data_IF_392410918061
#
_entry.id   IF_392410918061
#
_cell.length_a   1.000
_cell.length_b   1.000
_cell.length_c   1.000
_cell.angle_alpha   90.00
_cell.angle_beta   90.00
_cell.angle_gamma   90.00
#
_symmetry.space_group_name_H-M   'P 1'
#
loop_
_entity.id
_entity.type
_entity.pdbx_description
1 polymer ?
#
# COMPACT_ATOMS: atom_id res chain seq x y z
N UNK A 1 6.02 -17.00 -12.38
CA UNK A 1 4.92 -15.77 -11.60
C UNK A 1 5.05 -15.99 -10.02
N UNK A 2 5.04 -14.90 -9.59
CA UNK A 2 4.61 -14.75 -7.90
C UNK A 2 3.18 -15.24 -7.48
N UNK A 3 3.82 -16.40 -6.44
CA UNK A 3 2.75 -16.95 -5.36
C UNK A 3 2.01 -15.94 -4.04
N UNK A 4 3.08 -14.82 -3.99
CA UNK A 4 2.26 -13.51 -2.60
C UNK A 4 3.42 -12.18 -3.79
N UNK A 5 2.18 -11.53 -3.85
CA UNK A 5 2.36 -10.21 -4.09
C UNK A 5 1.73 -9.19 -2.97
N UNK A 6 2.54 -8.03 -2.58
CA UNK A 6 1.89 -6.81 -2.05
C UNK A 6 1.77 -5.69 -3.08
N UNK A 7 0.56 -5.32 -2.64
CA UNK A 7 0.14 -4.43 -3.10
C UNK A 7 -0.35 -2.97 -2.34
N UNK A 8 0.81 -2.10 -1.86
CA UNK A 8 0.51 -1.04 -1.27
C UNK A 8 -0.80 -0.07 -1.65
N UNK A 9 -1.33 0.79 -1.17
CA UNK A 9 -2.10 1.99 -1.44
C UNK A 9 -2.09 2.93 -0.75
N UNK A 10 -2.19 3.75 -0.94
CA UNK A 10 -2.83 5.61 -0.54
C UNK A 10 -4.32 5.97 -0.77
N UNK A 11 -5.21 4.84 -1.78
CA UNK A 11 -6.30 5.35 -2.10
C UNK A 11 -6.38 6.20 -3.38
N UNK A 12 -4.98 6.68 -3.85
CA UNK A 12 -4.79 7.47 -5.36
C UNK A 12 -5.24 6.57 -6.39
N UNK A 13 -5.84 7.36 -7.23
CA UNK A 13 -6.80 7.11 -8.26
C UNK A 13 -5.61 6.38 -9.55
N UNK A 14 -4.76 5.54 -9.35
CA UNK A 14 -3.89 4.29 -10.25
C UNK A 14 -4.30 3.05 -10.06
N UNK A 15 -5.32 2.53 -9.16
CA UNK A 15 -5.94 1.79 -9.27
C UNK A 15 -5.77 0.07 -10.03
N UNK A 16 -6.53 0.96 -11.39
CA UNK A 16 -6.82 0.25 -12.53
C UNK A 16 -5.41 -0.54 -13.12
N UNK A 17 -3.97 0.67 -13.18
CA UNK A 17 -2.73 0.15 -13.61
C UNK A 17 -2.38 -0.91 -12.36
N UNK A 18 -2.59 -0.58 -11.69
CA UNK A 18 -1.74 -1.64 -10.16
C UNK A 18 -2.71 -3.09 -10.54
N UNK A 19 -3.68 -3.17 -10.94
CA UNK A 19 -4.73 -4.04 -10.80
C UNK A 19 -3.96 -4.81 -12.27
N UNK A 20 -4.15 -4.26 -12.91
CA UNK A 20 -3.87 -4.77 -14.53
C UNK A 20 -2.13 -5.47 -14.68
N UNK A 21 -1.06 -5.12 -13.80
CA UNK A 21 -0.41 -5.51 -13.31
C UNK A 21 -0.06 -6.68 -12.46
N UNK A 22 -0.85 -6.45 -11.73
CA UNK A 22 -0.82 -7.79 -10.31
C UNK A 22 -1.14 -8.62 -10.96
N UNK A 23 -2.57 -8.62 -11.50
CA UNK A 23 -3.08 -10.04 -12.29
C UNK A 23 -2.37 -10.52 -13.32
N UNK A 24 -1.47 -9.83 -14.07
CA UNK A 24 -0.28 -10.87 -15.34
C UNK A 24 0.54 -10.97 -14.77
N UNK A 25 0.93 -11.14 -12.89
CA UNK A 25 2.18 -11.57 -12.35
C UNK A 25 1.81 -12.51 -11.59
N UNK A 26 0.73 -12.61 -11.00
CA UNK A 26 0.49 -13.60 -9.82
C UNK A 26 0.04 -14.53 -10.90
N UNK A 27 0.74 -15.90 -9.75
CA UNK A 27 0.30 -17.12 -10.18
C UNK A 27 -0.94 -17.68 -9.75
N UNK A 28 -1.16 -18.67 -10.28
CA UNK A 28 -2.21 -19.11 -10.56
C UNK A 28 -3.28 -19.72 -9.14
N UNK A 29 -2.76 -19.82 -8.29
CA UNK A 29 -2.66 -20.07 -6.71
C UNK A 29 -2.23 -19.08 -6.20
N UNK A 30 -1.70 -18.02 -6.50
CA UNK A 30 -1.48 -17.03 -5.87
C UNK A 30 -2.10 -16.15 -4.76
N UNK A 31 -1.60 -15.54 -3.72
CA UNK A 31 -2.40 -14.10 -2.87
C UNK A 31 -1.72 -13.03 -3.29
N UNK A 32 -2.73 -12.52 -3.44
CA UNK A 32 -2.55 -10.77 -3.61
C UNK A 32 -2.83 -10.31 -1.64
N UNK A 33 -2.33 -9.23 -1.46
CA UNK A 33 -2.32 -8.50 -0.47
C UNK A 33 -2.43 -7.20 -0.06
N UNK A 34 -3.12 -6.84 -0.29
CA UNK A 34 -3.24 -4.85 -0.61
C UNK A 34 -3.09 -4.51 0.85
N UNK A 35 -2.69 -3.61 0.93
CA UNK A 35 -1.80 -3.40 2.23
C UNK A 35 -2.04 -1.13 2.09
N UNK A 36 -2.74 -0.55 3.13
CA UNK A 36 -2.95 0.16 3.30
C UNK A 36 -2.06 0.85 4.85
N UNK A 37 -1.52 1.71 4.95
CA UNK A 37 -0.65 2.39 5.61
C UNK A 37 -1.12 3.88 6.96
N UNK A 38 -1.61 3.52 7.77
CA UNK A 38 -2.30 4.42 8.38
C UNK A 38 -1.30 5.39 8.96
N UNK A 39 -1.37 6.82 9.07
CA UNK A 39 -0.06 7.69 10.08
C UNK A 39 -0.53 7.80 11.00
N UNK A 40 0.16 8.16 12.05
CA UNK A 40 -0.15 8.14 13.24
C UNK A 40 0.42 9.93 13.94
N UNK A 41 -0.56 10.26 14.36
CA UNK A 41 -0.17 11.54 15.08
C UNK A 41 0.27 11.23 16.84
N UNK A 42 1.55 11.82 16.97
CA UNK A 42 1.75 11.71 18.10
C UNK A 42 1.34 12.88 18.96
N UNK A 43 1.15 12.58 20.24
CA UNK A 43 0.56 13.89 20.93
C UNK A 43 1.95 15.06 21.60
N UNK A 44 1.38 16.11 21.33
CA UNK A 44 2.43 16.91 21.37
C UNK A 44 2.28 17.69 23.08
N UNK A 45 2.61 18.96 23.21
CA UNK A 45 2.34 19.77 24.40
C UNK A 45 0.79 20.73 23.78
N UNK A 46 0.43 20.89 22.30
CA UNK A 46 -0.17 21.70 21.81
C UNK A 46 -1.57 20.53 21.52
N UNK A 47 -1.79 19.51 21.52
CA UNK A 47 -2.27 18.42 21.65
C UNK A 47 -3.29 18.06 22.53
N UNK A 48 -4.55 17.67 22.96
CA UNK A 48 -5.00 16.65 23.75
C UNK A 48 -4.65 15.42 23.56
N UNK A 49 -4.65 14.82 24.11
CA UNK A 49 -5.08 12.87 23.78
C UNK A 49 -5.97 12.37 23.32
N UNK A 50 -7.22 13.47 23.72
CA UNK A 50 -8.68 12.80 22.97
C UNK A 50 -8.79 13.15 21.54
N UNK A 51 -7.78 14.91 21.34
CA UNK A 51 -7.52 14.97 20.20
C UNK A 51 -7.37 13.94 19.10
N UNK A 52 -5.63 13.54 19.72
CA UNK A 52 -4.81 12.79 18.83
C UNK A 52 -5.17 10.83 19.03
N UNK A 53 -6.23 10.33 19.71
CA UNK A 53 -6.60 9.23 19.27
C UNK A 53 -7.93 9.42 18.37
N UNK A 54 -8.62 10.79 18.26
CA UNK A 54 -9.90 10.89 17.57
C UNK A 54 -9.22 10.68 16.03
N UNK A 55 -8.11 11.48 15.69
CA UNK A 55 -7.19 11.86 14.45
C UNK A 55 -6.76 10.17 14.06
N UNK A 56 -6.01 9.95 14.68
CA UNK A 56 -5.47 8.65 14.34
C UNK A 56 -6.77 7.36 14.17
N UNK A 57 -7.75 7.40 14.70
CA UNK A 57 -8.98 6.42 14.78
C UNK A 57 -9.53 7.08 13.55
N UNK A 58 -9.58 7.98 13.11
CA UNK A 58 -9.89 8.43 11.97
C UNK A 58 -8.94 7.99 10.50
N UNK A 59 -7.92 8.38 10.50
CA UNK A 59 -6.90 7.58 9.74
C UNK A 59 -7.14 6.43 9.53
N UNK A 60 -7.16 5.40 10.76
CA UNK A 60 -7.29 3.83 10.64
C UNK A 60 -8.92 3.66 9.57
N UNK A 61 -9.70 4.49 9.76
CA UNK A 61 -11.01 3.96 9.17
C UNK A 61 -10.56 4.22 8.03
N UNK A 62 -9.83 5.23 7.73
CA UNK A 62 -10.03 6.31 6.10
C UNK A 62 -9.20 4.47 5.43
N UNK A 63 -7.91 3.96 5.93
CA UNK A 63 -7.25 3.21 5.30
C UNK A 63 -7.73 1.49 5.45
N UNK A 64 -8.82 1.55 6.11
CA UNK A 64 -9.71 -0.14 5.93
C UNK A 64 -10.31 0.37 5.02
N UNK A 65 -11.28 1.65 4.69
CA UNK A 65 -11.76 1.76 3.27
C UNK A 65 -11.20 1.71 2.11
N UNK A 66 -10.00 2.47 2.58
CA UNK A 66 -8.89 1.96 1.16
C UNK A 66 -8.83 0.90 0.58
N UNK A 67 -8.49 -0.27 1.20
CA UNK A 67 -8.36 -1.74 0.95
C UNK A 67 -9.42 -2.39 0.71
N UNK A 68 -10.56 -1.87 1.17
CA UNK A 68 -11.92 -2.51 0.88
C UNK A 68 -12.61 -1.98 -0.61
N UNK A 69 -12.64 -0.68 -0.59
CA UNK A 69 -11.94 -0.09 -2.23
C UNK A 69 -11.28 -0.43 -3.25
N UNK A 70 -10.18 -1.07 -3.12
CA UNK A 70 -9.69 -1.70 -3.83
C UNK A 70 -9.81 -2.97 -3.92
N UNK A 71 -10.45 -4.06 -3.12
CA UNK A 71 -10.36 -5.54 -3.16
C UNK A 71 -11.44 -5.45 -4.11
N UNK A 72 -12.61 -4.68 -4.03
CA UNK A 72 -13.92 -4.34 -4.98
C UNK A 72 -13.67 -4.12 -6.21
N UNK A 73 -12.52 -3.59 -6.33
CA UNK A 73 -12.10 -2.98 -8.17
C UNK A 73 -11.47 -4.47 -8.98
N UNK A 74 -11.46 -5.36 -8.15
CA UNK A 74 -9.97 -7.00 -8.82
C UNK A 74 -11.92 -7.69 -9.15
N UNK A 75 -11.36 -8.09 -10.43
CA UNK A 75 -12.11 -9.46 -11.09
C UNK A 75 -12.30 -10.25 -10.05
N UNK A 76 -13.76 -11.23 -10.09
CA UNK A 76 -13.69 -12.54 -9.37
C UNK A 76 -12.39 -13.27 -9.94
N UNK A 77 -12.30 -14.50 -8.89
CA UNK A 77 -11.50 -15.61 -8.60
C UNK A 77 -10.21 -15.36 -8.51
N UNK A 78 -9.64 -14.28 -7.75
CA UNK A 78 -8.20 -13.50 -7.03
C UNK A 78 -8.31 -14.37 -5.35
N UNK A 79 -7.39 -14.47 -4.81
CA UNK A 79 -7.20 -14.96 -4.14
C UNK A 79 -6.51 -13.82 -3.04
N UNK A 80 -7.66 -12.59 -2.32
CA UNK A 80 -7.28 -11.20 -1.95
C UNK A 80 -7.19 -11.36 -0.35
N UNK A 81 -6.13 -10.60 0.29
CA UNK A 81 -5.89 -10.47 2.16
C UNK A 81 -5.83 -9.06 1.90
N UNK A 82 -6.66 -8.47 2.84
CA UNK A 82 -6.48 -7.04 3.17
C UNK A 82 -6.04 -6.83 4.45
N UNK A 83 -5.07 -5.88 4.77
CA UNK A 83 -3.87 -5.76 5.49
C UNK A 83 -3.89 -4.29 5.86
N UNK A 84 -4.15 -3.52 7.31
CA UNK A 84 -4.15 -2.23 7.34
C UNK A 84 -3.06 -1.96 8.79
N UNK A 85 -2.07 -1.05 8.94
CA UNK A 85 -1.11 -0.96 9.91
C UNK A 85 -1.08 0.41 10.03
N UNK A 86 -0.40 0.86 11.39
CA UNK A 86 -0.17 2.24 11.43
C UNK A 86 1.33 2.28 11.27
N UNK A 87 1.79 3.39 11.13
CA UNK A 87 3.05 3.65 11.34
C UNK A 87 3.88 4.78 10.11
N UNK A 88 5.28 4.48 10.01
CA UNK A 88 5.79 5.22 8.79
C UNK A 88 5.57 4.16 7.25
N UNK A 89 5.36 4.79 6.81
CA UNK A 89 4.71 4.12 4.62
C UNK A 89 5.74 3.05 4.46
N UNK A 90 7.06 3.44 4.36
CA UNK A 90 7.92 2.55 3.42
C UNK A 90 8.64 1.52 4.57
N UNK A 91 8.73 1.80 5.61
CA UNK A 91 9.31 0.93 7.15
C UNK A 91 7.84 0.00 6.69
N UNK A 92 6.70 0.23 7.15
CA UNK A 92 5.86 -0.80 7.48
C UNK A 92 5.30 -1.64 6.38
N UNK A 93 5.79 -1.29 4.43
CA UNK A 93 5.92 -1.71 3.48
C UNK A 93 6.44 -2.94 4.05
N UNK A 94 7.42 -2.61 3.89
CA UNK A 94 9.18 -3.66 4.30
C UNK A 94 8.82 -4.53 5.06
N UNK A 95 7.96 -4.08 6.56
CA UNK A 95 8.17 -5.20 7.31
C UNK A 95 6.95 -6.16 7.16
N UNK A 96 5.43 -5.40 6.64
CA UNK A 96 4.75 -6.50 6.23
C UNK A 96 5.09 -7.46 5.35
N UNK A 97 5.82 -6.90 4.43
CA UNK A 97 6.41 -7.94 3.11
C UNK A 97 6.92 -8.68 3.66
N UNK A 98 8.02 -8.86 4.70
CA UNK A 98 8.80 -9.76 5.59
C UNK A 98 8.22 -10.81 5.74
N UNK A 99 6.86 -10.17 6.87
CA UNK A 99 6.10 -11.35 7.74
C UNK A 99 5.34 -12.11 7.16
N UNK A 100 4.96 -11.70 5.96
CA UNK A 100 3.98 -12.29 5.23
C UNK A 100 4.30 -13.35 3.90
N UNK A 101 5.74 -13.08 3.89
CA UNK A 101 6.36 -13.99 2.78
C UNK A 101 6.31 -13.67 1.43
N UNK A 102 6.17 -11.83 0.96
CA UNK A 102 5.92 -11.58 0.14
C UNK A 102 7.12 -11.81 -1.45
N UNK A 103 6.90 -12.00 -2.24
CA UNK A 103 7.98 -12.17 -3.68
C UNK A 103 8.36 -11.11 -4.06
N UNK A 104 6.79 -9.87 -4.33
CA UNK A 104 7.07 -8.82 -5.45
C UNK A 104 6.49 -7.72 -4.55
N UNK A 105 6.66 -6.40 -4.84
CA UNK A 105 5.90 -5.39 -4.14
C UNK A 105 5.72 -4.41 -5.42
N UNK A 106 3.92 -4.53 -5.47
CA UNK A 106 3.97 -3.68 -6.73
C UNK A 106 3.45 -2.21 -6.17
N UNK A 107 4.30 -1.36 -6.19
CA UNK A 107 3.55 0.01 -5.77
C UNK A 107 3.50 1.26 -6.87
N UNK A 108 2.27 2.38 -7.23
CA UNK A 108 2.97 3.58 -7.74
C UNK A 108 3.76 4.07 -7.43
N UNK A 109 4.58 4.58 -8.69
CA UNK A 109 5.61 5.73 -8.81
C UNK A 109 5.02 7.14 -7.71
N UNK A 110 3.57 7.19 -7.92
CA UNK A 110 3.37 8.51 -7.49
C UNK A 110 1.63 8.27 -6.35
N UNK A 111 1.76 8.72 -5.35
CA UNK A 111 0.73 8.93 -4.53
C UNK A 111 0.21 10.01 -4.70
N UNK A 112 -0.80 10.46 -3.53
CA UNK A 112 -2.45 11.31 -3.78
C UNK A 112 -1.76 13.05 -3.92
N UNK A 113 -0.30 12.98 -3.70
CA UNK A 113 0.57 14.27 -4.07
C UNK A 113 0.22 14.75 -5.78
N UNK A 114 -0.12 13.63 -6.13
CA UNK A 114 0.03 13.79 -7.77
C UNK A 114 1.11 14.35 -8.37
N UNK A 115 2.12 13.84 -7.90
CA UNK A 115 3.51 14.24 -8.54
C UNK A 115 3.67 13.57 -9.98
N UNK A 116 4.48 14.60 -10.69
CA UNK A 116 4.77 14.57 -12.55
C UNK A 116 5.32 13.31 -12.31
N UNK A 117 4.89 12.42 -14.00
CA UNK A 117 5.32 10.89 -14.24
C UNK A 117 6.84 10.74 -14.48
N UNK A 118 7.57 12.00 -14.06
CA UNK A 118 9.27 11.72 -13.71
C UNK A 118 9.26 11.98 -12.50
N UNK A 119 9.07 12.18 -12.20
CA UNK A 119 9.22 11.98 -10.26
C UNK A 119 8.83 11.00 -9.76
N UNK A 120 9.50 10.40 -8.93
CA UNK A 120 9.03 8.96 -7.94
C UNK A 120 8.50 9.69 -6.45
N UNK A 121 6.93 9.23 -5.99
CA UNK A 121 7.05 9.76 -5.15
C UNK A 121 7.81 9.38 -3.17
N UNK A 122 8.45 9.74 -2.31
CA UNK A 122 9.21 9.92 -1.53
C UNK A 122 9.14 7.67 -1.19
N UNK A 123 7.78 7.61 -0.80
CA UNK A 123 7.80 5.99 -0.36
C UNK A 123 8.04 5.14 -1.26
N UNK A 124 7.62 5.21 -2.72
CA UNK A 124 8.13 4.50 -3.66
C UNK A 124 9.47 4.70 -3.75
N UNK A 125 10.14 5.28 -3.58
CA UNK A 125 11.98 5.68 -3.87
C UNK A 125 12.53 4.46 -2.60
N UNK A 126 11.98 4.93 -1.39
CA UNK A 126 12.18 4.54 0.14
C UNK A 126 12.14 3.46 -0.59
N UNK A 127 11.16 2.29 -0.57
CA UNK A 127 11.08 0.87 -0.34
C UNK A 127 12.06 0.25 -1.81
N UNK A 128 11.94 1.05 -3.13
CA UNK A 128 12.82 0.63 -4.01
C UNK A 128 14.51 0.56 -3.36
N UNK A 129 14.92 1.32 -2.16
CA UNK A 129 16.16 1.26 -2.10
C UNK A 129 16.22 0.29 -0.97
N UNK A 130 15.42 0.22 -0.01
CA UNK A 130 15.37 -0.56 1.19
C UNK A 130 14.45 -1.93 1.39
N UNK A 131 14.29 -1.78 -0.06
CA UNK A 131 13.29 -3.88 0.08
C UNK A 131 14.46 -4.44 -0.08
N UNK A 132 13.76 -5.61 -0.18
CA UNK A 132 15.36 -7.31 -0.15
C UNK A 132 14.71 -7.96 -1.30
N UNK A 133 13.40 -7.73 -1.84
CA UNK A 133 12.91 -8.73 -2.47
C UNK A 133 12.29 -7.70 -3.89
N UNK A 134 11.79 -8.64 -4.66
CA UNK A 134 11.24 -7.58 -5.91
C UNK A 134 10.43 -6.39 -5.56
N UNK A 135 10.69 -5.53 -6.57
CA UNK A 135 9.45 -4.57 -6.80
C UNK A 135 9.51 -3.91 -8.33
N UNK A 136 8.36 -3.68 -8.24
CA UNK A 136 7.45 -2.92 -9.67
C UNK A 136 6.94 -1.73 -9.24
N UNK A 137 7.84 -0.94 -10.12
CA UNK A 137 7.11 0.72 -9.85
C UNK A 137 5.99 1.10 -11.40
N UNK A 138 4.83 0.98 -10.71
CA UNK A 138 4.37 1.29 -11.68
C UNK A 138 3.72 2.94 -12.09
N UNK A 139 3.90 3.34 -13.34
CA UNK A 139 3.90 4.74 -13.78
C UNK A 139 2.48 4.75 -14.19
N UNK A 140 1.78 6.03 -13.84
CA UNK A 140 0.64 6.92 -14.32
C UNK A 140 1.23 6.99 -15.68
N UNK A 141 -0.10 6.68 -16.41
CA UNK A 141 -0.03 7.28 -18.04
C UNK A 141 -1.48 8.39 -18.23
#
# INVERSE_FOLDING_TARGET
MYKKILLPTDGSGYADQEIDRVTKLIAEDGEIIILSVAGKLTSSAFQSRTHVRKVNKGMLEEAKEIVAKMKEKFPDGYNIKTVVRTGFPAETINKVAEEEGVELIVISASGKSGLHKFIIGSVAEKVLKTADIDVLLVHNN
#
